data_IF_333034115066
#
_entry.id   IF_333034115066
#
_cell.length_a   1.000
_cell.length_b   1.000
_cell.length_c   1.000
_cell.angle_alpha   90.00
_cell.angle_beta   90.00
_cell.angle_gamma   90.00
#
_symmetry.space_group_name_H-M   'P 1'
#
loop_
_entity.id
_entity.type
_entity.pdbx_description
1 polymer ?
#
# COMPACT_ATOMS: atom_id res chain seq x y z
N UNK A 1 69.71 -24.45 -19.49
CA UNK A 1 67.99 -24.61 -19.29
C UNK A 1 67.30 -23.78 -19.53
N UNK A 2 66.35 -22.75 -20.43
CA UNK A 2 65.86 -21.66 -20.02
C UNK A 2 64.35 -22.28 -20.09
N UNK A 3 63.69 -21.57 -18.83
CA UNK A 3 62.37 -21.73 -18.49
C UNK A 3 61.70 -20.53 -19.09
N UNK A 4 60.81 -21.23 -19.94
CA UNK A 4 60.05 -20.17 -20.45
C UNK A 4 58.54 -19.50 -19.43
N UNK A 5 58.24 -18.45 -18.68
CA UNK A 5 56.82 -18.28 -18.00
C UNK A 5 55.76 -17.51 -19.05
N UNK A 6 54.76 -18.80 -19.21
CA UNK A 6 53.89 -17.94 -20.10
C UNK A 6 53.04 -16.97 -18.99
N UNK A 7 52.11 -15.88 -19.75
CA UNK A 7 51.42 -15.05 -19.20
C UNK A 7 50.24 -15.65 -18.79
N UNK A 8 49.46 -15.90 -17.86
CA UNK A 8 48.32 -16.37 -17.82
C UNK A 8 47.15 -15.12 -18.32
N UNK A 9 46.40 -14.78 -19.01
CA UNK A 9 45.65 -13.75 -19.08
C UNK A 9 44.20 -14.13 -18.42
N UNK A 10 44.40 -13.06 -17.30
CA UNK A 10 42.71 -13.51 -16.91
C UNK A 10 41.85 -12.44 -17.43
N UNK A 11 41.04 -12.92 -18.35
CA UNK A 11 39.64 -12.09 -18.53
C UNK A 11 38.34 -12.23 -17.91
N UNK A 12 38.63 -11.02 -17.46
CA UNK A 12 37.17 -10.65 -16.62
C UNK A 12 36.27 -10.46 -17.76
N UNK A 13 35.33 -11.28 -17.46
CA UNK A 13 34.20 -10.88 -18.08
C UNK A 13 32.94 -10.24 -17.32
N UNK A 14 32.87 -9.12 -17.60
CA UNK A 14 32.04 -8.02 -17.09
C UNK A 14 30.44 -8.19 -17.30
N UNK A 15 29.71 -8.85 -16.35
CA UNK A 15 28.53 -9.40 -16.45
C UNK A 15 27.47 -7.68 -16.64
N UNK A 16 27.42 -7.32 -17.43
CA UNK A 16 26.82 -6.02 -17.58
C UNK A 16 24.97 -6.20 -17.07
N UNK A 17 24.46 -6.00 -15.80
CA UNK A 17 23.68 -5.94 -15.21
C UNK A 17 22.64 -5.17 -16.24
N UNK A 18 22.02 -5.75 -17.36
CA UNK A 18 20.71 -4.67 -18.17
C UNK A 18 19.80 -5.60 -18.44
N UNK A 19 19.19 -5.52 -17.17
CA UNK A 19 17.47 -6.02 -17.55
C UNK A 19 16.22 -5.77 -16.27
N UNK A 20 16.33 -4.50 -16.04
CA UNK A 20 15.50 -3.68 -14.69
C UNK A 20 14.21 -3.32 -15.60
N UNK A 21 13.78 -2.29 -16.33
CA UNK A 21 12.63 -1.87 -16.81
C UNK A 21 11.34 -2.92 -17.88
N UNK A 22 12.06 -3.82 -18.67
CA UNK A 22 11.13 -4.32 -18.92
C UNK A 22 10.10 -5.47 -17.77
N UNK A 23 11.53 -5.87 -17.23
CA UNK A 23 10.34 -6.90 -15.93
C UNK A 23 10.41 -5.97 -15.45
N UNK A 24 9.98 -4.69 -14.94
CA UNK A 24 9.28 -3.82 -13.58
C UNK A 24 7.50 -3.96 -14.47
N UNK A 25 7.64 -3.77 -15.75
CA UNK A 25 6.52 -3.51 -16.46
C UNK A 25 5.77 -4.93 -16.88
N UNK A 26 5.82 -5.85 -16.64
CA UNK A 26 5.42 -7.52 -16.97
C UNK A 26 5.11 -7.82 -15.63
N UNK A 27 5.72 -7.43 -14.50
CA UNK A 27 5.30 -6.96 -12.88
C UNK A 27 3.88 -6.63 -12.44
N UNK A 28 4.33 -5.06 -13.01
CA UNK A 28 2.87 -4.30 -13.11
C UNK A 28 1.69 -4.45 -13.57
N UNK A 29 1.88 -5.04 -14.64
CA UNK A 29 0.30 -5.35 -15.47
C UNK A 29 0.00 -6.85 -15.24
N UNK A 30 0.59 -8.03 -14.46
CA UNK A 30 0.72 -9.24 -13.60
C UNK A 30 -0.32 -8.25 -12.41
N UNK A 31 0.35 -7.44 -11.72
CA UNK A 31 -0.31 -7.42 -10.28
C UNK A 31 -1.71 -6.23 -10.77
N UNK A 32 -2.02 -5.86 -11.97
CA UNK A 32 -3.23 -5.55 -12.19
C UNK A 32 -4.29 -6.14 -12.69
N UNK A 33 -3.57 -7.50 -13.39
CA UNK A 33 -4.80 -8.29 -13.69
C UNK A 33 -5.16 -8.86 -12.32
N UNK A 34 -4.09 -9.24 -11.53
CA UNK A 34 -4.43 -10.35 -10.26
C UNK A 34 -5.59 -9.41 -9.55
N UNK A 35 -4.91 -8.16 -9.02
CA UNK A 35 -6.83 -7.11 -8.73
C UNK A 35 -7.85 -6.71 -9.73
N UNK A 36 -7.85 -7.17 -11.06
CA UNK A 36 -9.20 -7.28 -11.60
C UNK A 36 -9.81 -8.56 -11.44
N UNK A 37 -9.00 -9.88 -11.42
CA UNK A 37 -9.75 -11.15 -10.80
C UNK A 37 -10.27 -11.06 -9.73
N UNK A 38 -9.39 -9.99 -8.75
CA UNK A 38 -10.29 -10.27 -7.63
C UNK A 38 -11.24 -9.56 -7.52
N UNK A 39 -11.12 -8.47 -8.21
CA UNK A 39 -12.24 -7.68 -7.63
C UNK A 39 -13.94 -7.96 -8.66
N UNK A 40 -13.49 -8.60 -9.80
CA UNK A 40 -14.64 -9.89 -10.46
C UNK A 40 -15.25 -10.87 -10.09
N UNK A 41 -14.32 -11.53 -8.70
CA UNK A 41 -14.89 -12.55 -8.03
C UNK A 41 -15.20 -11.88 -5.98
N UNK A 42 -15.75 -10.87 -6.20
CA UNK A 42 -15.85 -10.39 -4.81
C UNK A 42 -17.11 -10.95 -4.45
N UNK A 43 -18.24 -11.61 -5.30
CA UNK A 43 -19.31 -12.10 -4.96
C UNK A 43 -18.96 -13.63 -4.44
N UNK A 44 -18.19 -14.14 -4.22
CA UNK A 44 -18.31 -15.47 -4.27
C UNK A 44 -17.48 -15.39 -2.70
N UNK A 45 -16.78 -14.39 -2.37
CA UNK A 45 -16.24 -14.44 -0.86
C UNK A 45 -17.31 -13.96 -0.11
N UNK A 46 -17.06 -14.17 0.91
CA UNK A 46 -17.43 -14.14 2.67
C UNK A 46 -16.94 -12.84 2.88
N UNK A 47 -18.35 -11.71 2.79
CA UNK A 47 -17.72 -10.27 3.71
C UNK A 47 -18.23 -9.87 4.98
N UNK A 48 -17.37 -9.63 5.86
CA UNK A 48 -17.16 -8.68 6.65
C UNK A 48 -17.37 -7.49 7.30
N UNK A 49 -18.19 -6.73 7.54
CA UNK A 49 -17.76 -5.74 8.33
C UNK A 49 -17.24 -5.20 9.96
N UNK A 50 -16.32 -4.32 9.94
CA UNK A 50 -16.09 -3.82 11.15
C UNK A 50 -15.97 -2.19 11.13
N UNK A 51 -15.92 -2.26 12.67
CA UNK A 51 -15.28 -0.66 13.36
C UNK A 51 -14.23 -0.96 13.50
N UNK A 52 -13.06 -0.01 13.13
CA UNK A 52 -11.98 -0.07 13.43
C UNK A 52 -11.42 0.79 13.92
N UNK A 53 -10.85 0.79 15.59
CA UNK A 53 -10.63 1.79 16.33
C UNK A 53 -8.98 2.48 15.72
N UNK A 54 -8.71 3.38 16.13
CA UNK A 54 -6.83 4.28 16.25
C UNK A 54 -6.80 4.37 14.83
N UNK A 55 -7.89 4.31 13.94
CA UNK A 55 -6.92 4.83 12.56
C UNK A 55 -7.22 6.42 11.91
N UNK A 56 -8.40 7.01 12.41
CA UNK A 56 -9.37 8.30 11.86
C UNK A 56 -10.09 8.78 13.48
N UNK A 57 -10.41 9.81 13.85
CA UNK A 57 -10.70 10.25 14.81
C UNK A 57 -12.24 10.39 14.53
N UNK A 58 -13.04 10.39 13.64
CA UNK A 58 -14.34 10.19 13.33
C UNK A 58 -14.49 9.00 12.82
N UNK A 59 -13.97 8.02 13.40
CA UNK A 59 -14.15 6.39 13.47
C UNK A 59 -14.23 6.09 11.46
N UNK A 60 -13.55 4.67 11.75
CA UNK A 60 -13.15 3.51 10.07
C UNK A 60 -14.08 2.54 10.13
N UNK A 61 -14.75 2.15 9.02
CA UNK A 61 -15.31 1.34 8.72
C UNK A 61 -14.53 0.52 7.62
N UNK A 62 -14.36 -1.20 8.07
CA UNK A 62 -13.46 -2.42 6.95
C UNK A 62 -14.52 -3.15 6.59
N UNK A 63 -14.25 -3.06 5.66
CA UNK A 63 -14.59 -4.62 4.77
C UNK A 63 -13.87 -5.83 4.25
N UNK A 64 -14.36 -6.53 4.69
CA UNK A 64 -12.72 -7.89 4.69
C UNK A 64 -13.53 -9.12 3.78
N UNK A 65 -12.63 -8.96 2.62
CA UNK A 65 -13.44 -9.73 1.76
C UNK A 65 -12.23 -10.87 1.83
N UNK A 66 -12.70 -12.25 2.01
CA UNK A 66 -12.18 -13.87 2.50
C UNK A 66 -13.04 -15.03 1.68
N UNK A 67 -11.71 -16.01 1.28
CA UNK A 67 -12.45 -17.29 0.72
C UNK A 67 -11.91 -17.97 1.34
N UNK A 68 -12.72 -18.71 2.37
CA UNK A 68 -12.38 -19.86 3.36
C UNK A 68 -11.68 -18.76 4.67
N UNK A 69 -10.42 -19.28 4.82
CA UNK A 69 -8.89 -18.26 5.74
C UNK A 69 -8.44 -17.18 5.32
N UNK A 70 -8.28 -16.87 3.44
CA UNK A 70 -7.61 -16.46 2.87
C UNK A 70 -7.99 -15.12 2.55
N UNK A 71 -7.40 -14.48 3.25
CA UNK A 71 -7.86 -13.13 3.11
C UNK A 71 -7.60 -12.34 1.65
N UNK A 72 -8.87 -11.97 0.99
CA UNK A 72 -8.58 -11.17 -0.59
C UNK A 72 -7.79 -9.97 -0.58
N UNK A 73 -9.01 -8.87 0.07
CA UNK A 73 -9.43 -7.55 -0.17
C UNK A 73 -9.77 -7.33 1.03
N UNK A 74 -9.42 -5.77 1.58
CA UNK A 74 -9.91 -5.00 2.47
C UNK A 74 -10.08 -3.69 2.06
N UNK A 75 -11.43 -3.13 1.71
CA UNK A 75 -11.80 -2.00 1.38
C UNK A 75 -11.81 -0.77 3.06
N UNK A 76 -11.41 -0.28 3.19
CA UNK A 76 -11.58 0.57 4.49
C UNK A 76 -12.00 2.02 3.89
N UNK A 77 -13.23 2.62 4.51
CA UNK A 77 -13.38 4.04 4.61
C UNK A 77 -13.07 4.94 6.07
N UNK A 78 -12.18 5.95 6.06
CA UNK A 78 -11.40 6.83 7.18
C UNK A 78 -12.36 7.98 7.06
N UNK A 79 -12.39 8.57 8.67
CA UNK A 79 -13.87 9.77 8.64
C UNK A 79 -12.64 10.88 9.52
N UNK A 80 -13.32 12.04 8.84
CA UNK A 80 -12.41 13.00 10.07
C UNK A 80 -12.87 14.55 9.70
N UNK A 81 -13.03 15.34 10.28
CA UNK A 81 -13.50 16.68 10.01
C UNK A 81 -13.33 17.55 8.69
N UNK A 82 -12.69 17.60 8.67
CA UNK A 82 -11.74 18.00 7.00
C UNK A 82 -11.41 16.98 6.53
N UNK A 83 -11.86 15.79 6.32
CA UNK A 83 -11.04 15.06 5.18
C UNK A 83 -12.18 13.52 5.18
N UNK A 84 -12.15 13.08 3.66
CA UNK A 84 -12.74 11.43 4.33
C UNK A 84 -11.80 10.94 3.15
N UNK A 85 -10.96 9.58 3.89
CA UNK A 85 -10.14 8.93 3.09
C UNK A 85 -10.76 7.51 2.68
N UNK A 86 -10.31 6.56 1.37
CA UNK A 86 -10.33 5.47 1.53
C UNK A 86 -9.47 4.50 0.95
N UNK A 87 -8.92 3.69 1.58
CA UNK A 87 -8.43 2.42 1.44
C UNK A 87 -8.45 1.27 1.08
N UNK A 88 -7.81 0.25 -0.63
CA UNK A 88 -8.41 -0.84 -0.92
C UNK A 88 -6.65 -1.48 -0.41
N UNK A 89 -7.00 -2.74 0.01
CA UNK A 89 -5.65 -4.03 0.09
C UNK A 89 -5.88 -4.75 -0.24
N UNK A 90 -4.47 -5.20 -1.26
CA UNK A 90 -5.15 -6.62 -2.35
C UNK A 90 -4.07 -7.47 -1.57
N UNK A 91 -4.64 -9.05 -1.35
CA UNK A 91 -3.73 -9.96 -0.70
C UNK A 91 -3.53 -11.69 -1.79
N UNK A 92 -2.71 -11.50 -2.07
CA UNK A 92 -2.53 -12.68 -2.84
C UNK A 92 -1.34 -13.53 -1.43
N UNK A 93 -1.73 -15.24 -1.11
CA UNK A 93 -0.89 -15.93 -0.39
C UNK A 93 -0.90 -15.60 0.91
N UNK A 94 -1.35 -14.63 1.49
CA UNK A 94 -1.12 -13.80 2.39
C UNK A 94 -0.79 -12.44 2.47
N UNK A 95 -0.06 -12.28 1.37
CA UNK A 95 1.00 -11.46 1.35
C UNK A 95 -0.06 -9.81 0.74
N UNK A 96 0.28 -8.79 0.85
CA UNK A 96 0.21 -7.53 0.34
C UNK A 96 0.70 -7.29 -1.02
N UNK A 97 0.06 -7.52 -2.27
CA UNK A 97 0.30 -7.05 -3.65
C UNK A 97 -0.08 -5.88 -4.36
N UNK A 98 -1.22 -5.27 -3.97
CA UNK A 98 -1.33 -4.22 -4.24
C UNK A 98 -2.53 -3.06 -3.44
N UNK A 99 -2.06 -2.09 -3.07
CA UNK A 99 -2.50 -0.95 -2.13
C UNK A 99 -3.34 0.39 -3.41
N UNK A 100 -4.68 0.38 -3.10
CA UNK A 100 -5.16 2.04 -3.23
C UNK A 100 -5.59 2.94 -2.47
N UNK A 101 -4.95 4.39 -2.31
CA UNK A 101 -5.35 5.29 -1.31
C UNK A 101 -6.11 6.50 -2.24
N UNK A 102 -6.83 6.89 -1.36
CA UNK A 102 -7.75 8.51 -1.60
C UNK A 102 -8.04 8.97 -0.58
N UNK A 103 -7.49 10.21 -0.71
CA UNK A 103 -7.74 11.22 0.30
C UNK A 103 -8.43 12.25 -0.07
N UNK A 104 -9.46 12.49 0.25
CA UNK A 104 -10.23 13.86 -0.49
C UNK A 104 -10.06 14.99 1.10
N UNK A 105 -9.56 16.24 0.70
CA UNK A 105 -10.11 17.15 2.13
C UNK A 105 -10.82 18.18 1.87
N UNK A 106 -11.26 18.80 2.69
CA UNK A 106 -12.65 19.35 2.82
C UNK A 106 -12.26 21.29 2.71
N UNK A 107 -13.08 22.33 2.42
CA UNK A 107 -12.37 23.38 2.70
C UNK A 107 -12.92 24.01 3.63
N UNK A 108 -14.17 23.25 4.55
CA UNK A 108 -14.08 23.08 5.91
C UNK A 108 -14.69 21.89 6.49
N UNK A 109 -15.25 22.22 7.91
CA UNK A 109 -15.33 20.63 8.87
C UNK A 109 -16.96 20.08 8.25
N UNK A 110 -17.46 19.10 8.86
CA UNK A 110 -18.39 18.35 8.27
C UNK A 110 -19.06 18.91 9.53
N UNK A 111 -20.71 19.06 9.36
CA UNK A 111 -21.36 19.31 10.24
C UNK A 111 -21.30 21.11 10.26
N UNK A 112 -20.92 21.99 9.68
CA UNK A 112 -21.24 23.18 9.45
C UNK A 112 -22.58 23.10 8.49
N UNK A 113 -23.31 24.70 8.19
CA UNK A 113 -24.43 24.93 7.67
C UNK A 113 -24.43 24.92 6.55
N UNK A 114 -23.49 25.02 5.95
CA UNK A 114 -23.39 24.86 4.11
C UNK A 114 -22.52 23.12 4.17
N UNK A 115 -23.10 22.93 3.36
CA UNK A 115 -22.09 21.12 3.16
C UNK A 115 -20.61 21.58 3.12
N UNK A 116 -19.70 20.91 3.26
CA UNK A 116 -18.43 20.99 2.69
C UNK A 116 -18.44 20.51 1.10
N UNK A 117 -16.94 21.22 0.36
CA UNK A 117 -16.45 20.92 -0.72
C UNK A 117 -15.73 20.33 -0.71
N UNK A 118 -15.41 19.54 -1.57
CA UNK A 118 -13.75 18.62 -1.78
C UNK A 118 -12.91 19.68 -2.68
N UNK A 119 -11.59 20.06 -1.56
CA UNK A 119 -10.91 20.90 -2.25
C UNK A 119 -9.21 20.40 -2.75
N UNK A 120 -8.93 19.61 -2.28
CA UNK A 120 -8.33 18.59 -3.01
C UNK A 120 -8.24 16.97 -2.85
N UNK A 121 -7.83 16.47 -4.08
CA UNK A 121 -7.97 14.61 -4.14
C UNK A 121 -6.83 14.09 -4.19
N UNK A 122 -6.14 13.52 -3.20
CA UNK A 122 -4.99 12.67 -3.44
C UNK A 122 -5.21 11.38 -3.99
N UNK A 123 -4.88 10.60 -4.73
CA UNK A 123 -4.76 9.19 -5.36
C UNK A 123 -3.58 8.78 -5.04
N UNK A 124 -2.81 7.73 -4.11
CA UNK A 124 -1.93 6.90 -4.35
C UNK A 124 -2.25 5.21 -4.81
N UNK A 125 -1.02 5.05 -5.76
CA UNK A 125 -1.51 3.45 -6.15
C UNK A 125 0.17 2.77 -5.61
N UNK A 126 0.30 1.66 -4.35
CA UNK A 126 1.17 1.29 -4.20
C UNK A 126 1.34 -0.58 -4.79
N UNK A 127 2.46 -0.77 -5.36
CA UNK A 127 2.67 -2.00 -5.92
C UNK A 127 3.94 -2.61 -5.30
N UNK A 128 3.23 -4.10 -4.59
CA UNK A 128 4.04 -5.02 -3.76
C UNK A 128 4.70 -6.25 -4.85
N UNK A 129 6.17 -6.77 -4.37
CA UNK A 129 6.27 -8.07 -5.01
C UNK A 129 7.06 -8.58 -3.69
N UNK A 130 6.33 -9.98 -3.25
CA UNK A 130 7.22 -10.72 -2.70
C UNK A 130 7.42 -9.63 -1.29
N UNK A 131 6.25 -9.14 -0.90
CA UNK A 131 6.21 -8.29 0.71
C UNK A 131 6.67 -6.77 0.58
N UNK A 132 7.67 -6.63 -0.41
CA UNK A 132 8.31 -5.68 -1.17
C UNK A 132 8.00 -4.45 -1.74
N UNK A 133 8.05 -3.25 -1.34
CA UNK A 133 6.88 -2.31 -2.23
C UNK A 133 8.28 -2.05 -3.80
N UNK A 134 7.64 -2.54 -4.91
CA UNK A 134 8.22 -2.08 -5.69
C UNK A 134 8.18 -0.64 -6.72
N UNK A 135 6.69 -0.23 -6.30
CA UNK A 135 6.38 0.62 -7.27
C UNK A 135 5.35 1.88 -6.56
N UNK A 136 5.44 2.95 -6.45
CA UNK A 136 4.31 4.06 -5.96
C UNK A 136 3.84 5.19 -6.88
N UNK A 137 2.86 5.52 -7.06
CA UNK A 137 2.17 6.69 -8.28
C UNK A 137 1.56 7.27 -7.16
N UNK A 138 1.96 8.80 -7.74
CA UNK A 138 0.95 9.46 -6.65
C UNK A 138 -0.17 10.58 -8.20
N UNK A 139 -0.81 9.93 -8.26
CA UNK A 139 -1.91 10.40 -9.68
C UNK A 139 -1.06 9.78 -10.48
N UNK A 140 -0.72 10.06 -11.46
CA UNK A 140 0.16 9.37 -12.46
C UNK A 140 1.74 9.58 -12.59
N UNK A 141 2.14 10.37 -11.33
CA UNK A 141 3.39 10.58 -11.53
C UNK A 141 3.95 9.71 -10.43
N UNK A 142 5.12 8.84 -11.34
CA UNK A 142 6.12 7.64 -10.32
C UNK A 142 6.68 8.75 -9.22
N UNK A 143 7.11 7.87 -8.02
CA UNK A 143 7.98 7.99 -7.07
C UNK A 143 9.29 7.66 -6.63
N UNK A 144 10.20 8.70 -7.01
CA UNK A 144 11.55 8.21 -7.03
C UNK A 144 11.80 6.61 -5.59
N UNK A 145 12.03 5.90 -5.84
CA UNK A 145 12.62 4.69 -5.41
C UNK A 145 13.91 5.45 -4.63
N UNK A 146 13.44 4.76 -3.08
CA UNK A 146 14.55 5.31 -1.96
C UNK A 146 14.16 6.84 -1.49
N UNK A 147 13.79 7.65 -2.08
CA UNK A 147 13.48 9.29 -1.67
C UNK A 147 12.94 9.09 -0.29
N UNK A 148 12.84 10.50 0.15
CA UNK A 148 12.28 10.71 1.47
C UNK A 148 10.74 10.58 1.22
N UNK A 149 10.02 10.89 -0.12
CA UNK A 149 9.03 10.60 -0.29
C UNK A 149 7.94 9.37 -0.55
N UNK A 150 9.31 8.32 -0.84
CA UNK A 150 8.86 6.96 -1.08
C UNK A 150 8.77 6.42 0.34
N UNK A 151 9.84 6.27 1.43
CA UNK A 151 9.94 5.90 2.75
C UNK A 151 8.89 6.43 3.54
N UNK A 152 8.16 7.61 3.64
CA UNK A 152 6.96 8.16 4.32
C UNK A 152 5.71 7.67 3.26
N UNK A 153 5.74 7.06 2.30
CA UNK A 153 4.40 6.56 1.59
C UNK A 153 4.67 5.02 1.96
N UNK A 154 5.42 4.12 2.14
CA UNK A 154 5.60 2.91 2.47
C UNK A 154 5.25 3.08 3.59
N UNK A 155 6.17 4.12 4.88
CA UNK A 155 5.57 3.70 5.96
C UNK A 155 4.13 3.75 6.40
N UNK A 156 3.40 4.94 6.00
CA UNK A 156 2.08 5.51 5.99
C UNK A 156 1.38 3.91 5.45
N UNK A 157 1.57 3.39 4.35
CA UNK A 157 0.69 2.20 3.90
C UNK A 157 0.50 0.85 4.93
N UNK A 158 2.14 1.00 4.99
CA UNK A 158 2.45 -0.54 5.99
C UNK A 158 1.32 -0.96 7.14
N UNK A 159 2.01 0.64 8.10
CA UNK A 159 0.96 0.83 8.69
C UNK A 159 -0.50 0.88 9.18
N UNK A 160 -0.98 1.39 8.05
CA UNK A 160 -2.57 1.22 8.01
C UNK A 160 -2.90 -0.33 7.56
N UNK A 161 -1.80 -0.87 6.82
CA UNK A 161 -2.26 -2.51 5.77
C UNK A 161 -2.09 -3.64 7.47
N UNK A 162 -1.03 -3.36 8.38
CA UNK A 162 -1.18 -4.08 9.18
C UNK A 162 -1.88 -3.92 10.39
N UNK A 163 -2.43 -2.72 10.86
CA UNK A 163 -3.69 -2.32 11.26
C UNK A 163 -4.88 -2.81 11.20
N UNK A 164 -4.94 -3.02 10.07
CA UNK A 164 -6.60 -3.35 9.42
C UNK A 164 -5.92 -4.85 8.69
N UNK A 165 -5.30 -5.32 9.07
CA UNK A 165 -5.01 -6.88 8.76
C UNK A 165 -5.07 -7.69 10.10
N UNK A 166 -4.47 -7.07 11.28
CA UNK A 166 -4.65 -7.28 12.66
C UNK A 166 -6.11 -7.76 12.99
N UNK A 167 -6.76 -6.55 12.41
CA UNK A 167 -8.74 -6.82 13.12
C UNK A 167 -9.49 -8.10 12.13
N UNK A 168 -8.49 -8.39 11.01
CA UNK A 168 -9.10 -9.42 10.35
C UNK A 168 -8.92 -10.87 11.35
N UNK A 169 -7.65 -11.36 11.44
CA UNK A 169 -7.03 -11.97 12.26
C UNK A 169 -7.93 -12.09 13.78
N UNK A 170 -8.05 -10.93 14.24
CA UNK A 170 -8.86 -11.31 15.79
C UNK A 170 -7.82 -11.27 16.59
N UNK A 171 -6.44 -10.59 16.25
CA UNK A 171 -5.61 -9.81 17.14
C UNK A 171 -5.91 -8.48 17.54
N UNK A 172 -6.65 -8.86 18.61
CA UNK A 172 -6.81 -7.52 19.93
C UNK A 172 -5.63 -6.88 19.92
N UNK A 173 -5.16 -5.63 19.72
CA UNK A 173 -4.03 -5.12 19.82
C UNK A 173 -3.68 -5.16 21.58
N UNK A 174 -3.57 -5.82 22.38
CA UNK A 174 -3.36 -5.85 23.84
C UNK A 174 -2.52 -4.36 24.51
N UNK A 175 -3.50 -3.29 24.85
CA UNK A 175 -2.60 -2.27 24.73
C UNK A 175 -1.41 -1.87 25.75
N UNK A 176 -0.67 -3.16 25.68
CA UNK A 176 1.36 -2.48 26.27
C UNK A 176 1.99 -1.93 25.06
N UNK A 177 1.59 -1.92 23.97
CA UNK A 177 2.61 -0.83 23.20
C UNK A 177 2.52 0.59 22.83
N UNK A 178 3.27 1.18 23.20
CA UNK A 178 3.48 2.19 23.22
C UNK A 178 2.59 3.14 22.31
N UNK A 179 1.37 3.65 22.08
CA UNK A 179 0.58 4.15 21.19
C UNK A 179 1.69 5.21 20.41
N UNK A 180 2.28 5.01 19.05
CA UNK A 180 2.34 6.20 18.28
C UNK A 180 0.74 6.48 17.67
N UNK A 181 1.08 7.55 18.09
CA UNK A 181 -0.38 8.17 17.93
C UNK A 181 -0.35 8.37 16.58
N UNK A 182 -0.59 7.16 15.70
CA UNK A 182 -0.79 7.67 14.36
C UNK A 182 -1.83 8.36 13.91
N UNK A 183 -1.77 9.81 14.04
CA UNK A 183 -2.05 10.86 13.37
C UNK A 183 -1.64 10.62 11.40
N UNK A 184 -1.97 9.74 11.03
CA UNK A 184 -1.20 9.23 9.65
C UNK A 184 -1.67 10.59 8.71
N UNK A 185 -2.68 11.34 8.85
CA UNK A 185 -2.90 11.95 7.94
C UNK A 185 -3.44 14.04 7.85
N UNK A 186 -3.17 14.12 9.17
CA UNK A 186 -3.17 15.32 9.68
C UNK A 186 -1.70 16.35 9.24
N UNK A 187 -1.08 15.49 8.57
CA UNK A 187 0.74 15.86 8.42
C UNK A 187 1.08 16.01 7.03
N UNK A 188 0.97 15.55 6.52
CA UNK A 188 0.98 15.42 4.42
C UNK A 188 1.00 16.90 3.86
N UNK A 189 2.14 18.17 4.29
CA UNK A 189 2.10 19.48 3.77
C UNK A 189 2.92 18.93 2.49
N UNK A 190 2.83 18.88 1.59
CA UNK A 190 3.38 18.63 0.06
C UNK A 190 3.27 20.45 -0.85
#
# INVERSE_FOLDING_TARGET
MKSKLLPVVVLFLWFGAHGSSAQDGSLIIAIRAEVAQINGSLSTCTKTTKSVEGISLEGTEANYYSRGKELKKIAAKMYGETYNAAVELYYKDDMLTFAYHRLNRYDKQIGMPKPPKIVSSLKRRFYFSNGELVKVLLGTTEVKAGSEQWRASEATIASLAQKLRSEFDGKQSDGSGRACSVTVFADCRF
#
